data_IF_874864833672
#
_entry.id   IF_874864833672
#
_cell.length_a   1.000
_cell.length_b   1.000
_cell.length_c   1.000
_cell.angle_alpha   90.00
_cell.angle_beta   90.00
_cell.angle_gamma   90.00
#
_symmetry.space_group_name_H-M   'P 1'
#
loop_
_entity.id
_entity.type
_entity.pdbx_description
1 polymer ?
#
# COMPACT_ATOMS: atom_id res chain seq x y z
N UNK A 1 -26.66 12.53 11.16
CA UNK A 1 -25.80 12.88 9.93
C UNK A 1 -24.24 12.00 10.73
N UNK A 2 -23.94 11.42 9.46
CA UNK A 2 -23.03 9.71 9.89
C UNK A 2 -21.67 10.47 10.57
N UNK A 3 -21.63 11.27 11.59
CA UNK A 3 -20.18 11.13 12.26
C UNK A 3 -18.94 11.12 11.97
N UNK A 4 -19.00 11.06 10.54
CA UNK A 4 -17.30 11.19 9.49
C UNK A 4 -16.54 12.34 9.83
N UNK A 5 -16.01 12.36 10.81
CA UNK A 5 -14.89 13.58 11.17
C UNK A 5 -14.30 13.81 9.10
N UNK A 6 -14.63 15.59 8.79
CA UNK A 6 -14.68 15.54 7.53
C UNK A 6 -13.09 15.17 7.72
N UNK A 7 -11.97 15.14 8.26
CA UNK A 7 -10.98 14.74 8.09
C UNK A 7 -10.40 13.33 7.41
N UNK A 8 -11.69 12.09 7.75
CA UNK A 8 -11.81 11.07 7.63
C UNK A 8 -11.92 10.56 6.29
N UNK A 9 -12.98 11.36 5.80
CA UNK A 9 -13.85 11.69 4.53
C UNK A 9 -12.61 12.07 3.46
N UNK A 10 -11.63 13.11 3.79
CA UNK A 10 -10.93 13.69 3.02
C UNK A 10 -9.71 12.68 2.46
N UNK A 11 -9.02 11.83 4.17
CA UNK A 11 -7.93 11.46 3.85
C UNK A 11 -8.22 9.90 2.67
N UNK A 12 -9.62 9.56 3.13
CA UNK A 12 -9.91 8.39 1.91
C UNK A 12 -9.96 8.59 0.65
N UNK A 13 -10.54 9.96 0.45
CA UNK A 13 -10.80 10.69 -0.93
C UNK A 13 -9.69 11.03 -1.53
N UNK A 14 -8.69 11.61 -0.51
CA UNK A 14 -7.26 11.51 -1.39
C UNK A 14 -6.49 10.93 -1.37
N UNK A 15 -6.87 9.65 -0.97
CA UNK A 15 -5.80 8.33 -0.86
C UNK A 15 -6.14 7.28 -2.01
N UNK A 16 -7.79 7.31 -2.00
CA UNK A 16 -8.35 7.44 -3.53
C UNK A 16 -7.96 7.66 -4.70
N UNK A 17 -7.81 9.08 -4.82
CA UNK A 17 -7.44 9.67 -5.77
C UNK A 17 -5.88 9.83 -6.50
N UNK A 18 -5.54 9.78 -5.37
CA UNK A 18 -3.88 9.39 -5.58
C UNK A 18 -3.62 8.21 -6.33
N UNK A 19 -4.35 7.61 -5.70
CA UNK A 19 -4.12 5.76 -6.48
C UNK A 19 -4.94 5.25 -7.94
N UNK A 20 -5.67 6.07 -8.38
CA UNK A 20 -6.51 6.08 -9.42
C UNK A 20 -6.28 5.98 -10.58
N UNK A 21 -4.43 6.79 -10.90
CA UNK A 21 -3.88 6.96 -11.77
C UNK A 21 -3.08 5.68 -12.05
N UNK A 22 -2.52 4.48 -11.04
CA UNK A 22 -1.83 3.89 -11.07
C UNK A 22 -2.47 2.65 -11.38
N UNK A 23 -4.06 2.38 -11.03
CA UNK A 23 -5.14 1.49 -11.30
C UNK A 23 -5.32 1.28 -12.97
N UNK A 24 -6.04 2.87 -13.06
CA UNK A 24 -5.59 2.95 -14.85
C UNK A 24 -4.85 2.07 -15.68
N UNK A 25 -3.42 2.52 -15.06
CA UNK A 25 -2.45 2.22 -16.00
C UNK A 25 -1.99 0.67 -15.76
N UNK A 26 -2.25 -0.03 -14.55
CA UNK A 26 -2.19 -1.02 -14.39
C UNK A 26 -3.36 -2.02 -15.16
N UNK A 27 -4.39 -1.30 -15.21
CA UNK A 27 -5.70 -2.32 -15.82
C UNK A 27 -5.01 -2.51 -17.51
N UNK A 28 -4.53 -1.16 -18.23
CA UNK A 28 -4.09 -1.07 -18.95
C UNK A 28 -3.15 -1.79 -20.09
N UNK A 29 -2.41 -1.72 -18.93
CA UNK A 29 -1.11 -2.95 -19.13
C UNK A 29 -1.37 -4.45 -19.18
N UNK A 30 -2.28 -4.79 -18.08
CA UNK A 30 -2.78 -5.91 -18.00
C UNK A 30 -3.36 -6.65 -19.13
N UNK A 31 -4.52 -5.50 -19.99
CA UNK A 31 -5.22 -5.51 -21.37
C UNK A 31 -4.35 -6.26 -22.43
N UNK A 32 -2.85 -5.52 -22.33
CA UNK A 32 -1.96 -5.42 -23.50
C UNK A 32 -1.20 -6.81 -23.14
N UNK A 33 -1.49 -7.29 -22.36
CA UNK A 33 -0.44 -8.33 -21.99
C UNK A 33 1.34 -7.96 -21.12
N UNK A 34 1.09 -6.74 -21.08
CA UNK A 34 2.31 -6.39 -20.76
C UNK A 34 2.55 -6.34 -18.91
N UNK A 35 2.34 -7.50 -18.93
CA UNK A 35 2.76 -8.20 -17.35
C UNK A 35 3.89 -6.85 -16.37
N UNK A 36 5.55 -6.98 -17.54
CA UNK A 36 6.11 -6.46 -16.34
C UNK A 36 5.83 -4.98 -16.25
N UNK A 37 5.42 -4.49 -17.50
CA UNK A 37 4.82 -3.30 -17.16
C UNK A 37 3.76 -2.51 -15.71
N UNK A 38 2.75 -3.33 -15.50
CA UNK A 38 2.02 -3.67 -14.63
C UNK A 38 2.52 -3.75 -13.37
N UNK A 39 3.68 -4.48 -13.49
CA UNK A 39 4.41 -4.69 -11.90
C UNK A 39 5.31 -4.08 -11.44
N UNK A 40 6.19 -2.94 -13.19
CA UNK A 40 6.82 -2.08 -12.47
C UNK A 40 5.76 -0.80 -11.96
N UNK A 41 5.01 -0.60 -12.65
CA UNK A 41 3.96 0.22 -12.18
C UNK A 41 3.58 -0.13 -10.87
N UNK A 42 3.31 -0.86 -10.53
CA UNK A 42 2.79 -1.19 -9.00
C UNK A 42 4.06 -1.15 -8.07
N UNK A 43 4.88 -1.26 -8.15
CA UNK A 43 6.25 -1.54 -7.11
C UNK A 43 7.06 -0.24 -6.96
N UNK A 44 7.21 0.08 -8.75
CA UNK A 44 7.83 1.23 -8.92
C UNK A 44 6.93 2.93 -7.82
N UNK A 45 5.60 2.70 -8.06
CA UNK A 45 4.76 4.00 -7.31
C UNK A 45 4.43 3.66 -6.06
N UNK A 46 4.87 2.30 -5.52
CA UNK A 46 5.16 1.99 -4.39
C UNK A 46 6.49 2.98 -3.30
N UNK A 47 7.01 2.52 -4.07
CA UNK A 47 8.65 2.95 -4.39
C UNK A 47 8.54 5.42 -4.19
N UNK A 48 8.23 4.96 -4.86
CA UNK A 48 7.96 7.06 -5.80
C UNK A 48 7.28 7.82 -4.06
N UNK A 49 6.34 6.62 -4.08
CA UNK A 49 5.54 7.11 -2.32
C UNK A 49 6.33 7.23 -1.15
N UNK A 50 7.23 6.42 -0.96
CA UNK A 50 8.15 6.45 0.21
C UNK A 50 9.32 7.90 -0.13
N UNK A 51 9.86 7.87 -1.50
CA UNK A 51 10.36 8.59 -1.84
C UNK A 51 10.26 9.89 -1.56
N UNK A 52 9.17 10.60 -2.15
CA UNK A 52 8.09 11.54 -1.64
C UNK A 52 8.62 12.18 -0.12
N UNK A 53 8.42 11.04 0.68
CA UNK A 53 8.52 11.30 2.27
C UNK A 53 9.74 11.66 2.73
N UNK A 54 10.52 10.94 1.73
CA UNK A 54 12.67 11.25 1.93
C UNK A 54 12.56 13.19 1.91
N UNK A 55 11.99 12.98 0.42
CA UNK A 55 12.30 14.17 -0.08
C UNK A 55 11.15 15.54 0.81
N UNK A 56 10.56 15.22 1.64
CA UNK A 56 9.79 16.20 2.60
C UNK A 56 10.32 16.21 3.42
N UNK A 57 10.63 15.02 4.18
CA UNK A 57 11.90 15.72 5.33
C UNK A 57 13.12 16.38 5.12
N UNK A 58 13.83 16.28 4.21
CA UNK A 58 14.50 17.40 3.49
C UNK A 58 14.56 18.66 3.68
N UNK A 59 13.29 18.93 3.79
CA UNK A 59 12.19 20.09 3.63
C UNK A 59 11.85 20.75 5.18
N UNK A 60 11.59 19.86 5.65
CA UNK A 60 11.17 19.67 7.24
C UNK A 60 11.80 20.14 8.49
N UNK A 61 11.81 21.35 8.22
CA UNK A 61 12.62 21.89 9.44
C UNK A 61 12.64 21.86 11.14
N UNK A 62 11.67 21.22 11.63
CA UNK A 62 11.36 21.20 13.16
C UNK A 62 12.08 19.81 13.48
N UNK A 63 12.76 18.73 12.81
CA UNK A 63 13.06 17.87 13.08
C UNK A 63 13.21 16.68 11.96
N UNK A 64 12.86 15.45 12.30
CA UNK A 64 12.70 14.28 10.85
C UNK A 64 11.01 14.35 11.81
N UNK A 65 10.75 13.64 10.11
CA UNK A 65 9.29 13.52 10.27
C UNK A 65 8.68 12.04 10.84
N UNK A 66 10.00 11.30 10.88
CA UNK A 66 9.50 9.94 11.36
C UNK A 66 10.03 10.07 12.98
N UNK A 67 10.54 10.62 13.60
CA UNK A 67 10.52 10.91 14.92
C UNK A 67 9.20 11.46 15.44
N UNK A 68 8.66 12.04 14.99
CA UNK A 68 7.30 13.04 15.23
C UNK A 68 6.14 12.17 15.08
N UNK A 69 5.97 11.04 14.55
CA UNK A 69 4.83 10.38 13.31
C UNK A 69 4.37 9.66 15.12
N UNK A 70 2.72 9.34 15.36
CA UNK A 70 2.57 8.38 16.37
C UNK A 70 3.37 6.68 16.15
N UNK A 71 3.45 6.23 17.13
CA UNK A 71 3.61 4.93 17.17
C UNK A 71 2.80 3.89 16.53
N UNK A 72 1.70 4.38 16.00
CA UNK A 72 0.31 3.78 15.15
C UNK A 72 1.26 3.71 13.63
N UNK A 73 2.19 4.16 13.37
CA UNK A 73 2.84 4.51 12.26
C UNK A 73 3.55 3.28 11.99
N UNK A 74 4.65 3.55 12.50
CA UNK A 74 5.51 2.12 13.12
C UNK A 74 4.91 1.02 12.56
N UNK A 75 3.70 0.35 12.66
CA UNK A 75 2.97 -0.77 12.85
C UNK A 75 2.40 -0.72 11.23
N UNK A 76 2.35 0.10 10.71
CA UNK A 76 1.53 0.68 9.56
C UNK A 76 3.03 0.42 8.49
N UNK A 77 3.99 0.88 8.55
CA UNK A 77 5.19 0.83 8.42
C UNK A 77 5.52 -0.54 8.04
N UNK A 78 5.78 -1.30 9.28
CA UNK A 78 5.94 -2.66 9.15
C UNK A 78 5.46 -3.49 8.27
N UNK A 79 4.09 -3.49 8.70
CA UNK A 79 3.16 -4.15 7.67
C UNK A 79 3.11 -3.76 6.12
N UNK A 80 3.63 -2.73 6.02
CA UNK A 80 3.99 -2.41 4.54
C UNK A 80 5.01 -3.06 3.54
N UNK A 81 6.28 -3.26 5.10
CA UNK A 81 7.83 -4.38 4.48
C UNK A 81 6.99 -5.29 4.15
N UNK A 82 6.35 -6.27 5.19
CA UNK A 82 5.95 -7.45 5.00
C UNK A 82 5.33 -7.67 3.83
N UNK A 83 4.15 -6.98 3.32
CA UNK A 83 3.03 -7.06 2.08
C UNK A 83 4.06 -6.69 0.72
N UNK A 84 5.38 -5.80 0.68
CA UNK A 84 6.54 -6.10 -0.07
C UNK A 84 7.38 -6.94 -0.26
N UNK A 85 7.59 -7.33 0.61
CA UNK A 85 8.62 -8.80 0.76
C UNK A 85 7.55 -9.84 0.42
N UNK A 86 6.04 -9.98 0.62
CA UNK A 86 5.38 -11.00 0.23
C UNK A 86 4.81 -11.23 -1.50
N UNK A 87 4.96 -9.84 -1.83
CA UNK A 87 4.47 -9.38 -2.91
C UNK A 87 5.91 -10.27 -4.06
N UNK A 88 7.46 -9.32 -3.43
CA UNK A 88 8.57 -10.43 -4.02
C UNK A 88 8.53 -11.15 -4.02
N UNK A 89 8.38 -12.78 -3.02
CA UNK A 89 8.17 -13.87 -2.82
C UNK A 89 7.43 -14.53 -3.92
N UNK A 90 6.34 -13.59 -4.14
CA UNK A 90 5.12 -13.89 -5.30
C UNK A 90 5.61 -13.88 -6.73
N UNK A 91 6.52 -13.25 -6.85
CA UNK A 91 6.88 -12.18 -8.11
C UNK A 91 7.83 -13.67 -8.66
N UNK A 92 9.06 -13.95 -7.76
CA UNK A 92 10.47 -14.57 -8.14
C UNK A 92 9.74 -16.07 -8.04
N UNK A 93 8.93 -16.42 -7.04
CA UNK A 93 8.60 -18.52 -7.25
C UNK A 93 7.04 -18.03 -7.95
N UNK A 94 6.74 -17.43 -8.50
CA UNK A 94 5.13 -17.70 -9.30
C UNK A 94 4.26 -18.69 -9.17
N UNK A 95 4.07 -18.91 -7.72
CA UNK A 95 3.33 -20.00 -7.23
C UNK A 95 1.85 -20.31 -8.13
N UNK A 96 1.59 -21.32 -9.47
CA UNK A 96 0.78 -21.43 -9.76
C UNK A 96 -0.57 -21.82 -9.28
N UNK A 97 0.18 -22.27 -8.09
CA UNK A 97 -1.33 -22.98 -7.30
C UNK A 97 -2.48 -21.50 -7.19
N UNK A 98 -3.90 -21.72 -7.77
CA UNK A 98 -4.65 -20.44 -7.53
C UNK A 98 -5.90 -21.47 -6.59
N UNK A 99 -6.22 -20.62 -5.46
CA UNK A 99 -7.48 -21.06 -4.79
C UNK A 99 -8.20 -20.25 -5.82
N UNK A 100 -10.01 -20.78 -5.53
CA UNK A 100 -10.77 -20.74 -6.14
C UNK A 100 -10.74 -20.92 -7.81
N UNK A 101 -9.39 -21.07 -8.14
CA UNK A 101 -9.29 -20.96 -10.02
C UNK A 101 -8.95 -19.30 -10.07
N UNK A 102 -9.19 -18.21 -9.42
CA UNK A 102 -8.81 -17.24 -9.68
C UNK A 102 -8.07 -16.28 -8.99
N UNK A 103 -7.62 -17.07 -7.82
CA UNK A 103 -6.73 -16.17 -6.40
C UNK A 103 -5.55 -16.44 -6.73
N UNK A 104 -4.41 -16.14 -6.40
CA UNK A 104 -3.06 -16.44 -5.46
C UNK A 104 -3.02 -16.72 -4.06
N UNK A 105 -2.45 -17.63 -3.93
CA UNK A 105 -1.97 -17.55 -2.16
C UNK A 105 -1.23 -16.49 -1.54
N UNK A 106 -0.54 -15.62 -2.16
CA UNK A 106 0.14 -14.40 -2.16
C UNK A 106 -0.90 -13.46 -2.28
N UNK A 107 -1.70 -13.12 -2.88
CA UNK A 107 -2.93 -12.68 -2.74
C UNK A 107 -3.42 -12.61 -1.62
N UNK A 108 -4.05 -13.57 -1.28
CA UNK A 108 -5.02 -14.13 0.07
C UNK A 108 -3.65 -13.47 1.03
N UNK A 109 -2.46 -13.70 1.23
CA UNK A 109 -1.32 -13.49 2.38
C UNK A 109 -1.30 -11.93 2.61
N UNK A 110 -1.45 -11.20 1.34
CA UNK A 110 -1.32 -9.65 1.15
C UNK A 110 -2.65 -8.98 2.00
N UNK A 111 -3.98 -9.53 1.59
CA UNK A 111 -5.05 -9.40 2.06
C UNK A 111 -5.48 -9.40 3.59
N UNK A 112 -4.77 -10.94 4.14
CA UNK A 112 -4.41 -11.14 5.24
C UNK A 112 -3.91 -10.52 5.88
N UNK A 113 -2.78 -9.71 5.73
CA UNK A 113 -1.39 -9.08 6.28
C UNK A 113 -2.76 -6.95 6.33
N UNK A 114 -3.19 -6.91 5.40
CA UNK A 114 -3.75 -5.65 5.24
C UNK A 114 -5.05 -5.11 6.36
N UNK A 115 -6.36 -6.71 5.83
CA UNK A 115 -6.95 -6.58 7.22
C UNK A 115 -6.24 -6.44 9.05
N UNK A 116 -5.47 -7.38 8.84
CA UNK A 116 -4.48 -7.57 10.55
C UNK A 116 -4.01 -6.16 11.02
N UNK A 117 -3.31 -5.29 10.07
CA UNK A 117 -2.95 -3.97 9.92
C UNK A 117 -4.31 -3.07 10.50
N UNK A 118 -5.00 -3.17 9.62
CA UNK A 118 -6.60 -2.04 9.54
C UNK A 118 -7.20 -2.77 11.01
N UNK A 119 -6.72 -3.58 11.44
CA UNK A 119 -7.94 -4.01 12.81
C UNK A 119 -7.00 -4.15 13.92
N UNK A 120 -5.52 -3.98 14.13
CA UNK A 120 -4.56 -3.68 14.82
C UNK A 120 -5.12 -1.82 15.14
N UNK A 121 -4.91 -1.42 14.08
CA UNK A 121 -5.08 0.15 13.93
C UNK A 121 -6.44 0.97 14.54
N UNK A 122 -7.47 -0.12 14.23
CA UNK A 122 -8.79 -0.15 14.82
C UNK A 122 -8.90 -0.20 16.12
N UNK A 123 -8.00 -0.67 16.97
CA UNK A 123 -7.77 -1.10 18.30
C UNK A 123 -6.85 -0.23 19.14
N UNK A 124 -6.19 -0.02 18.41
CA UNK A 124 -5.24 0.94 18.98
C UNK A 124 -4.99 2.34 18.56
N UNK A 125 -5.53 2.39 17.14
CA UNK A 125 -5.71 4.13 16.90
C UNK A 125 -6.75 4.94 17.96
N UNK A 126 -6.04 5.68 18.27
CA UNK A 126 -6.73 6.62 19.03
C UNK A 126 -7.88 7.06 18.23
#
# INVERSE_FOLDING_TARGET
SMGWSRSFVGSMFVAFVTTLPELAVTLSALRIGALDMAIGNLLGSNLFNVAIIAVDDLFYRHGSLLADGSPVHAVTAGSAIVMTGLAMIGLFFRPRSRVLRAVGWVSLGLLAVYLLNTYVLYLHGE
#
